data_IF_873833589698
#
_entry.id   IF_873833589698
#
_cell.length_a   1.000
_cell.length_b   1.000
_cell.length_c   1.000
_cell.angle_alpha   90.00
_cell.angle_beta   90.00
_cell.angle_gamma   90.00
#
_symmetry.space_group_name_H-M   'P 1'
#
loop_
_entity.id
_entity.type
_entity.pdbx_description
1 polymer ?
#
# COMPACT_ATOMS: atom_id res chain seq x y z
N UNK A 1 -25.21 -30.47 -36.64
CA UNK A 1 -24.14 -29.32 -36.99
C UNK A 1 -24.21 -27.97 -35.80
N UNK A 2 -25.46 -28.12 -35.41
CA UNK A 2 -25.98 -26.53 -34.27
C UNK A 2 -24.79 -26.63 -33.34
N UNK A 3 -24.81 -27.83 -32.51
CA UNK A 3 -23.69 -27.87 -31.70
C UNK A 3 -22.25 -27.42 -31.82
N UNK A 4 -21.65 -27.53 -32.62
CA UNK A 4 -20.15 -27.58 -33.17
C UNK A 4 -19.83 -25.89 -33.27
N UNK A 5 -21.18 -25.41 -33.74
CA UNK A 5 -20.57 -23.97 -33.41
C UNK A 5 -20.57 -23.40 -31.94
N UNK A 6 -22.15 -23.89 -31.11
CA UNK A 6 -22.10 -23.20 -30.03
C UNK A 6 -20.01 -23.69 -28.99
N UNK A 7 -19.76 -24.54 -29.18
CA UNK A 7 -18.30 -24.73 -28.58
C UNK A 7 -17.26 -24.22 -29.50
N UNK A 8 -17.03 -23.74 -30.54
CA UNK A 8 -16.04 -22.63 -31.10
C UNK A 8 -16.49 -21.07 -30.59
N UNK A 9 -17.73 -20.81 -30.30
CA UNK A 9 -17.86 -19.34 -29.79
C UNK A 9 -17.45 -19.29 -28.53
N UNK A 10 -17.74 -20.42 -27.43
CA UNK A 10 -17.54 -20.17 -26.32
C UNK A 10 -15.46 -20.07 -26.28
N UNK A 11 -15.10 -21.26 -26.83
CA UNK A 11 -13.57 -21.03 -26.94
C UNK A 11 -12.72 -19.74 -27.63
N UNK A 12 -13.67 -18.99 -28.47
CA UNK A 12 -13.38 -17.49 -28.91
C UNK A 12 -13.59 -16.48 -27.33
N UNK A 13 -14.88 -16.76 -26.73
CA UNK A 13 -15.00 -15.84 -25.79
C UNK A 13 -14.39 -15.99 -24.46
N UNK A 14 -13.58 -17.46 -24.28
CA UNK A 14 -12.78 -17.56 -22.88
C UNK A 14 -11.38 -17.18 -23.66
N UNK A 15 -10.91 -17.02 -25.21
CA UNK A 15 -9.81 -16.59 -25.60
C UNK A 15 -9.55 -15.26 -25.44
N UNK A 16 -10.40 -14.58 -25.54
CA UNK A 16 -10.53 -12.83 -25.33
C UNK A 16 -11.02 -12.51 -23.98
N UNK A 17 -10.95 -13.32 -23.16
CA UNK A 17 -11.26 -12.93 -21.70
C UNK A 17 -9.48 -13.73 -21.01
N UNK A 18 -9.01 -14.10 -21.58
CA UNK A 18 -7.22 -14.46 -21.58
C UNK A 18 -6.05 -13.41 -22.14
N UNK A 19 -6.84 -12.39 -22.42
CA UNK A 19 -6.13 -11.23 -22.64
C UNK A 19 -5.15 -10.97 -21.26
N UNK A 20 -4.47 -11.43 -21.32
CA UNK A 20 -3.11 -11.09 -20.29
C UNK A 20 -2.54 -9.84 -19.77
N UNK A 21 -3.18 -9.07 -19.01
CA UNK A 21 -3.03 -8.03 -18.53
C UNK A 21 -1.41 -7.92 -18.57
N UNK A 22 -0.50 -7.94 -19.15
CA UNK A 22 0.77 -8.06 -18.73
C UNK A 22 1.24 -6.72 -18.58
N UNK A 23 0.63 -6.25 -17.15
CA UNK A 23 1.41 -4.95 -16.39
C UNK A 23 2.44 -5.21 -17.06
N UNK A 24 2.80 -4.21 -17.50
CA UNK A 24 4.40 -3.72 -18.32
C UNK A 24 4.19 -2.69 -17.19
N UNK A 25 5.82 -2.98 -16.56
CA UNK A 25 6.57 -2.43 -15.44
C UNK A 25 7.21 -0.87 -16.30
N UNK A 26 6.89 0.21 -14.83
CA UNK A 26 7.54 1.03 -15.81
C UNK A 26 8.99 1.06 -15.98
N UNK A 27 9.12 1.63 -17.06
CA UNK A 27 10.42 2.07 -18.02
C UNK A 27 11.44 2.36 -16.69
N UNK A 28 12.49 2.18 -16.19
CA UNK A 28 12.42 3.48 -15.11
C UNK A 28 13.63 4.26 -15.52
N UNK A 29 14.22 4.56 -16.91
CA UNK A 29 14.27 5.48 -17.66
C UNK A 29 14.20 6.28 -18.02
N UNK A 30 12.47 6.27 -18.13
CA UNK A 30 10.99 7.25 -18.35
C UNK A 30 10.88 7.63 -16.85
N UNK A 31 11.49 7.56 -15.59
CA UNK A 31 10.85 7.95 -14.69
C UNK A 31 11.72 9.12 -13.97
N UNK A 32 11.14 10.27 -14.35
CA UNK A 32 11.69 11.44 -14.29
C UNK A 32 10.91 12.13 -12.62
N UNK A 33 11.42 12.75 -12.09
CA UNK A 33 10.99 13.65 -10.77
C UNK A 33 10.43 14.46 -11.54
N UNK A 34 9.00 14.17 -10.42
CA UNK A 34 8.45 15.64 -10.70
C UNK A 34 7.96 16.64 -9.67
N UNK A 35 8.75 15.91 -8.50
CA UNK A 35 8.95 17.31 -7.40
C UNK A 35 9.57 15.72 -6.28
N UNK A 36 9.60 15.64 -5.09
CA UNK A 36 9.75 14.84 -4.11
C UNK A 36 8.75 13.31 -4.27
N UNK A 37 7.51 13.83 -4.72
CA UNK A 37 6.50 12.84 -4.96
C UNK A 37 6.21 12.23 -6.25
N UNK A 38 6.50 11.50 -6.52
CA UNK A 38 6.31 10.58 -8.08
C UNK A 38 5.11 9.46 -7.92
N UNK A 39 4.07 9.35 -8.21
CA UNK A 39 3.05 8.39 -8.03
C UNK A 39 2.47 8.33 -9.17
N UNK A 40 2.98 7.16 -9.65
CA UNK A 40 2.49 6.57 -10.92
C UNK A 40 1.70 5.62 -10.95
N UNK A 41 1.56 4.51 -9.50
CA UNK A 41 0.39 4.16 -9.35
C UNK A 41 -0.71 4.73 -9.34
N UNK A 42 -1.01 5.85 -8.98
CA UNK A 42 -1.95 6.90 -8.81
C UNK A 42 -3.21 6.32 -7.43
N UNK A 43 -2.20 6.20 -6.42
CA UNK A 43 -2.56 5.54 -5.19
C UNK A 43 -2.64 6.66 -4.20
N UNK A 44 -1.91 7.99 -4.39
CA UNK A 44 -2.10 8.90 -3.32
C UNK A 44 -2.50 10.16 -3.97
N UNK A 45 -3.68 10.54 -3.16
CA UNK A 45 -4.54 11.42 -2.86
C UNK A 45 -3.94 12.97 -3.41
N UNK A 46 -4.45 13.70 -3.94
CA UNK A 46 -3.83 15.08 -4.01
C UNK A 46 -3.17 15.87 -2.96
N UNK A 47 -4.21 15.97 -1.72
CA UNK A 47 -3.91 16.37 -0.47
C UNK A 47 -2.76 15.99 0.01
N UNK A 48 -2.65 14.62 -0.09
CA UNK A 48 -1.74 13.66 0.89
C UNK A 48 -0.57 14.21 -0.03
N UNK A 49 -0.44 14.31 -1.31
CA UNK A 49 0.87 14.13 -1.98
C UNK A 49 1.25 15.87 -2.22
N UNK A 50 0.44 17.31 -1.78
CA UNK A 50 0.73 18.10 -1.47
C UNK A 50 1.65 18.48 -0.12
N UNK A 51 0.89 17.57 1.06
CA UNK A 51 0.69 17.60 2.21
C UNK A 51 2.52 16.52 2.37
N UNK A 52 2.78 15.91 1.72
CA UNK A 52 4.14 15.19 1.63
C UNK A 52 5.19 15.99 1.03
N UNK A 53 4.75 16.74 -0.14
CA UNK A 53 5.52 17.55 -0.70
C UNK A 53 6.49 18.80 -0.22
N UNK A 54 4.88 19.25 0.60
CA UNK A 54 5.54 20.22 1.76
C UNK A 54 6.60 20.09 2.79
N UNK A 55 6.46 18.20 3.10
CA UNK A 55 7.45 17.93 4.38
C UNK A 55 8.90 17.75 3.92
N UNK A 56 8.67 16.93 2.52
CA UNK A 56 10.13 16.61 2.31
C UNK A 56 10.62 18.17 1.44
N UNK A 57 10.41 19.35 0.71
CA UNK A 57 10.80 20.21 1.00
C UNK A 57 11.42 21.29 2.18
N UNK A 58 10.53 21.28 3.26
CA UNK A 58 10.59 21.70 4.51
C UNK A 58 12.26 21.16 5.41
N UNK A 59 11.79 19.69 4.76
CA UNK A 59 13.48 18.77 5.41
C UNK A 59 14.33 18.86 4.74
N UNK A 60 14.51 19.13 3.31
CA UNK A 60 15.94 19.32 2.44
C UNK A 60 16.04 21.04 2.76
N UNK A 61 15.04 22.00 3.07
CA UNK A 61 15.54 23.20 3.29
C UNK A 61 16.53 23.12 4.56
N UNK A 62 15.82 22.54 5.61
CA UNK A 62 16.18 22.61 7.08
C UNK A 62 17.47 21.56 7.47
N UNK A 63 17.48 20.96 6.74
CA UNK A 63 18.90 19.96 6.88
C UNK A 63 19.77 19.65 5.80
N UNK A 64 19.46 19.70 4.23
CA UNK A 64 19.85 19.35 3.35
C UNK A 64 20.08 18.22 2.79
N UNK A 65 19.01 17.61 3.45
CA UNK A 65 18.58 15.68 3.51
C UNK A 65 17.50 15.95 2.39
N UNK A 66 17.25 14.73 1.19
CA UNK A 66 16.29 14.50 0.33
C UNK A 66 15.54 13.61 0.42
N UNK A 67 14.58 13.43 1.06
CA UNK A 67 13.66 12.60 0.77
C UNK A 67 12.57 12.69 -0.52
N UNK A 68 12.53 11.54 -1.35
CA UNK A 68 11.97 10.90 -2.13
C UNK A 68 10.94 9.49 -2.27
N UNK A 69 9.32 9.79 -2.71
CA UNK A 69 8.60 8.89 -2.31
C UNK A 69 8.16 8.85 -3.94
N UNK A 70 8.34 7.44 -4.09
CA UNK A 70 7.78 6.95 -5.62
C UNK A 70 6.74 5.55 -5.07
N UNK A 71 5.70 5.57 -5.96
CA UNK A 71 4.63 4.66 -6.07
C UNK A 71 5.08 3.82 -7.70
N UNK A 72 5.31 3.01 -8.21
CA UNK A 72 5.23 2.29 -9.19
C UNK A 72 3.72 0.90 -8.83
N UNK A 73 3.26 1.04 -10.56
CA UNK A 73 1.83 -0.44 -10.51
C UNK A 73 2.88 -1.68 -10.17
N UNK A 74 3.84 -1.56 -10.58
CA UNK A 74 4.58 -3.12 -10.97
C UNK A 74 6.07 -2.87 -11.15
N UNK A 75 6.68 -3.85 -10.30
CA UNK A 75 8.76 -4.11 -10.57
C UNK A 75 8.52 -5.25 -11.73
N UNK A 76 7.78 -5.55 -12.31
CA UNK A 76 7.82 -6.59 -13.23
C UNK A 76 8.65 -8.26 -12.72
N UNK A 77 8.56 -8.13 -11.53
CA UNK A 77 9.63 -9.67 -11.26
C UNK A 77 10.93 -9.59 -11.24
N UNK A 78 11.33 -7.94 -11.11
CA UNK A 78 12.56 -7.68 -10.60
C UNK A 78 12.22 -7.41 -8.87
N UNK A 79 13.55 -8.02 -8.63
CA UNK A 79 13.87 -7.52 -6.93
C UNK A 79 13.49 -6.36 -6.22
N UNK A 80 12.62 -5.94 -5.67
CA UNK A 80 12.80 -4.27 -5.02
C UNK A 80 14.19 -3.84 -4.92
N UNK A 81 14.78 -4.37 -4.24
CA UNK A 81 15.78 -3.83 -3.55
C UNK A 81 16.89 -3.44 -5.01
N UNK A 82 16.91 -4.02 -6.14
CA UNK A 82 17.63 -3.98 -7.52
C UNK A 82 16.70 -2.70 -7.80
N UNK A 83 15.44 -2.52 -8.33
CA UNK A 83 14.41 -1.79 -8.36
C UNK A 83 14.60 -0.21 -7.75
N UNK A 84 14.97 -0.23 -6.29
CA UNK A 84 15.42 0.64 -5.43
C UNK A 84 16.88 1.18 -5.98
N UNK A 85 17.34 -0.02 -5.74
CA UNK A 85 18.79 0.85 -6.03
C UNK A 85 19.24 1.76 -7.53
N UNK A 86 18.43 0.99 -8.53
CA UNK A 86 18.39 1.75 -9.58
C UNK A 86 17.70 2.80 -9.71
N UNK A 87 16.70 2.80 -9.53
CA UNK A 87 15.61 3.61 -9.36
C UNK A 87 16.30 5.21 -8.55
N UNK A 88 16.87 5.09 -7.44
CA UNK A 88 17.48 6.11 -7.04
C UNK A 88 18.91 6.36 -7.74
N UNK A 89 19.43 6.06 -8.43
CA UNK A 89 20.73 6.73 -9.40
C UNK A 89 19.74 7.36 -10.55
N UNK A 90 19.07 6.78 -11.10
CA UNK A 90 18.45 7.18 -12.08
C UNK A 90 17.87 8.84 -11.82
N UNK A 91 16.94 8.62 -10.53
CA UNK A 91 16.68 9.78 -10.18
C UNK A 91 17.57 11.07 -9.55
N UNK A 92 18.74 10.59 -9.46
CA UNK A 92 19.82 11.47 -8.92
C UNK A 92 19.84 11.69 -7.52
N UNK A 93 19.32 10.41 -6.41
CA UNK A 93 19.26 10.66 -5.11
C UNK A 93 20.20 10.90 -4.24
N UNK A 94 20.07 12.67 -3.82
CA UNK A 94 21.15 13.17 -2.66
C UNK A 94 22.11 14.12 -3.13
N UNK A 95 22.81 14.94 -2.38
CA UNK A 95 23.87 15.59 -2.90
C UNK A 95 25.04 14.59 -3.26
N UNK A 96 25.39 14.92 -4.81
CA UNK A 96 26.70 14.27 -5.03
C UNK A 96 27.77 14.66 -4.15
N UNK A 97 28.14 15.45 -3.23
CA UNK A 97 28.99 15.75 -2.09
C UNK A 97 28.83 14.93 -0.89
N UNK A 98 27.31 15.17 -0.21
CA UNK A 98 27.10 14.32 0.82
C UNK A 98 26.34 12.89 0.79
N UNK A 99 25.66 12.79 -0.07
CA UNK A 99 25.15 11.61 -0.13
C UNK A 99 23.85 10.89 0.42
N UNK A 100 23.23 12.84 0.79
CA UNK A 100 22.08 12.58 2.27
C UNK A 100 20.55 12.86 1.17
N UNK A 101 21.03 11.09 0.65
CA UNK A 101 19.24 11.40 0.28
C UNK A 101 18.41 9.99 0.74
N UNK A 102 17.34 9.85 0.77
CA UNK A 102 16.55 8.49 0.89
C UNK A 102 15.26 8.18 0.15
N UNK A 103 14.79 7.56 -0.23
CA UNK A 103 13.88 6.85 -1.32
C UNK A 103 13.14 5.62 -0.54
N UNK A 104 12.17 6.37 -0.66
CA UNK A 104 10.49 5.66 -0.60
C UNK A 104 9.82 4.89 -1.56
N UNK A 105 10.14 3.57 -2.00
CA UNK A 105 9.45 3.20 -2.90
C UNK A 105 8.14 2.02 -2.36
N UNK A 106 6.70 2.12 -3.05
CA UNK A 106 6.08 1.00 -3.08
C UNK A 106 5.47 0.62 -4.02
N UNK A 107 5.34 -0.74 -3.51
CA UNK A 107 5.23 -0.75 -5.81
C UNK A 107 3.42 -2.07 -4.80
N UNK A 108 2.38 -1.50 -5.37
CA UNK A 108 1.09 -2.21 -5.02
C UNK A 108 0.64 -3.41 -5.43
N UNK A 109 0.90 -3.51 -6.98
CA UNK A 109 0.65 -4.90 -7.56
C UNK A 109 1.76 -6.08 -6.74
N UNK A 110 2.68 -5.96 -6.71
CA UNK A 110 3.76 -7.30 -5.96
C UNK A 110 3.49 -6.80 -4.49
N UNK A 111 2.85 -6.19 -4.03
CA UNK A 111 2.87 -5.78 -2.49
C UNK A 111 4.25 -5.91 -1.74
N UNK A 112 5.07 -4.87 -2.37
CA UNK A 112 6.22 -4.87 -1.74
C UNK A 112 6.77 -2.78 -1.97
N UNK A 113 7.27 -2.83 -0.63
CA UNK A 113 8.10 -1.42 0.10
C UNK A 113 9.69 -1.59 0.08
N UNK A 114 10.23 -0.80 -0.48
CA UNK A 114 11.70 -0.15 -0.01
C UNK A 114 11.95 0.87 0.30
N UNK A 115 13.12 0.62 1.18
CA UNK A 115 13.53 2.51 1.78
C UNK A 115 14.91 2.03 1.68
N UNK A 116 15.59 2.56 0.15
CA UNK A 116 16.65 2.87 0.12
C UNK A 116 17.37 4.39 0.30
N UNK A 117 18.41 4.19 1.31
CA UNK A 117 19.82 5.05 2.36
C UNK A 117 20.49 5.01 1.78
N UNK A 118 20.78 6.80 0.95
CA UNK A 118 22.40 6.96 0.81
C UNK A 118 23.14 7.11 1.87
N UNK A 119 24.25 7.14 1.34
CA UNK A 119 25.83 6.75 2.31
C UNK A 119 25.46 7.63 2.89
N UNK A 120 25.40 8.94 2.91
CA UNK A 120 25.20 10.08 3.79
C UNK A 120 24.50 9.99 4.85
N UNK A 121 23.60 9.51 5.38
CA UNK A 121 22.57 9.02 5.36
C UNK A 121 22.48 7.64 6.68
N UNK A 122 23.14 7.08 6.25
CA UNK A 122 23.01 5.40 6.76
C UNK A 122 23.71 5.47 8.35
N UNK A 123 24.30 6.35 9.06
CA UNK A 123 24.55 7.19 10.59
C UNK A 123 23.36 7.14 11.27
N UNK A 124 22.44 8.23 10.23
CA UNK A 124 21.06 8.53 10.95
C UNK A 124 19.88 7.43 10.74
N UNK A 125 20.08 6.99 9.50
CA UNK A 125 18.65 5.63 9.20
C UNK A 125 19.93 4.74 8.66
N UNK A 126 20.32 3.92 9.72
CA UNK A 126 20.25 2.47 9.51
C UNK A 126 19.41 1.89 9.27
N UNK A 127 19.47 0.32 9.37
CA UNK A 127 18.68 -0.89 8.31
C UNK A 127 17.33 -0.89 9.61
N UNK A 128 17.99 -0.89 11.05
CA UNK A 128 16.89 -0.97 12.07
C UNK A 128 15.61 0.32 12.35
N UNK A 129 16.18 1.42 11.88
CA UNK A 129 15.06 2.51 11.75
C UNK A 129 14.34 2.59 10.43
N UNK A 130 14.88 1.90 9.33
CA UNK A 130 14.32 2.03 8.37
C UNK A 130 13.36 0.70 7.74
N UNK A 131 13.71 -0.58 9.10
CA UNK A 131 12.83 -1.27 9.41
C UNK A 131 11.83 -0.92 9.91
N UNK A 132 11.83 0.31 10.92
CA UNK A 132 10.89 0.89 12.02
C UNK A 132 9.72 1.52 11.24
N UNK A 133 10.56 2.35 10.70
CA UNK A 133 9.28 3.02 9.46
C UNK A 133 8.46 2.00 8.13
N UNK A 134 9.14 1.04 8.10
CA UNK A 134 8.40 0.22 6.96
C UNK A 134 7.82 -0.62 7.82
N UNK A 135 8.01 -1.21 8.72
CA UNK A 135 6.79 -2.02 9.87
C UNK A 135 5.67 -1.20 10.19
N UNK A 136 5.65 0.22 10.60
CA UNK A 136 4.58 1.47 10.68
C UNK A 136 3.57 1.30 9.73
N UNK A 137 4.34 1.02 8.45
CA UNK A 137 3.47 1.27 6.98
C UNK A 137 2.42 0.17 6.57
N UNK A 138 2.97 -1.24 7.15
CA UNK A 138 2.15 -2.30 6.54
C UNK A 138 0.64 -2.24 7.03
N UNK A 139 0.58 -2.09 8.46
CA UNK A 139 -1.13 -1.98 9.30
C UNK A 139 -1.88 -1.04 8.01
N UNK A 140 -1.42 0.14 7.12
CA UNK A 140 -2.06 1.11 6.39
C UNK A 140 -1.61 -0.25 4.64
N UNK A 141 -0.94 -0.51 4.57
CA UNK A 141 -0.13 -1.01 3.47
C UNK A 141 -1.46 -2.63 2.95
N UNK A 142 -1.82 -3.34 3.87
CA UNK A 142 -2.45 -3.97 4.12
C UNK A 142 -4.08 -3.93 3.92
N UNK A 143 -4.47 -2.66 4.24
CA UNK A 143 -5.51 -2.25 4.09
C UNK A 143 -6.16 -1.70 2.83
N UNK A 144 -5.09 -1.59 1.46
CA UNK A 144 -4.63 -0.63 0.27
C UNK A 144 -4.98 0.93 0.70
N UNK A 145 -4.43 1.44 2.21
CA UNK A 145 -4.50 2.40 2.24
C UNK A 145 -3.23 2.82 1.90
N UNK A 146 -2.63 2.99 0.86
CA UNK A 146 -1.73 3.52 0.39
C UNK A 146 -0.53 4.72 0.34
N UNK A 147 -1.62 5.97 1.10
CA UNK A 147 -1.74 7.43 1.16
C UNK A 147 -1.30 7.57 2.45
N UNK A 148 -1.84 6.91 3.78
CA UNK A 148 -1.48 6.85 4.63
C UNK A 148 -0.28 6.15 5.34
N UNK A 149 -0.03 4.66 4.29
CA UNK A 149 0.94 4.15 4.40
C UNK A 149 2.53 4.86 4.25
N UNK A 150 2.45 5.57 3.10
CA UNK A 150 3.32 6.47 2.46
C UNK A 150 3.62 7.46 3.46
N UNK A 151 2.59 8.51 3.39
CA UNK A 151 3.11 9.38 4.75
C UNK A 151 3.19 9.16 6.06
N UNK A 152 2.95 7.90 6.42
CA UNK A 152 3.58 7.58 7.93
C UNK A 152 4.72 7.26 8.06
N UNK A 153 5.53 6.52 6.88
CA UNK A 153 6.56 6.22 6.63
C UNK A 153 7.55 7.31 6.32
N UNK A 154 7.20 8.35 5.33
CA UNK A 154 7.73 9.64 5.14
C UNK A 154 8.10 10.31 6.48
N UNK A 155 7.06 10.42 7.10
CA UNK A 155 6.97 11.43 8.41
C UNK A 155 7.65 10.55 9.40
N UNK A 156 7.93 8.88 9.77
CA UNK A 156 9.20 8.99 10.78
C UNK A 156 10.90 9.02 10.22
N UNK A 157 10.79 8.55 8.58
CA UNK A 157 11.62 8.84 8.30
C UNK A 157 12.63 10.56 8.59
N UNK A 158 11.57 11.63 7.86
CA UNK A 158 11.75 12.78 8.14
C UNK A 158 12.01 13.19 9.77
N UNK A 159 11.42 12.82 10.56
CA UNK A 159 11.52 12.89 12.02
C UNK A 159 13.55 11.96 12.42
N UNK A 160 13.00 11.04 12.19
CA UNK A 160 14.95 10.64 12.03
C UNK A 160 15.98 11.68 11.78
N UNK A 161 15.78 12.19 10.93
CA UNK A 161 16.39 12.80 10.05
C UNK A 161 16.83 14.48 10.54
N UNK A 162 15.64 14.91 10.90
CA UNK A 162 15.54 16.48 11.75
C UNK A 162 15.37 16.08 13.20
N UNK A 163 15.83 15.24 14.16
CA UNK A 163 16.36 14.98 15.42
C UNK A 163 17.54 14.83 15.21
N UNK A 164 17.96 14.39 14.22
CA UNK A 164 19.99 13.90 14.11
C UNK A 164 20.79 15.59 13.78
N UNK A 165 19.62 16.18 12.91
CA UNK A 165 20.01 18.17 12.74
C UNK A 165 19.54 18.53 13.62
N UNK A 166 19.00 18.34 14.82
CA UNK A 166 18.26 19.07 16.07
C UNK A 166 17.56 20.41 15.20
N UNK A 167 16.89 20.04 14.47
CA UNK A 167 15.63 21.01 13.91
C UNK A 167 14.62 20.21 14.25
N UNK A 168 13.05 20.79 13.63
CA UNK A 168 11.61 20.94 13.99
C UNK A 168 11.32 20.60 12.69
N UNK A 169 10.26 19.88 12.29
CA UNK A 169 9.40 19.64 11.05
C UNK A 169 8.18 20.85 11.01
N UNK A 170 7.48 21.20 10.44
CA UNK A 170 6.24 22.08 10.72
C UNK A 170 4.96 21.23 9.85
N UNK A 171 4.41 20.63 11.40
CA UNK A 171 3.03 19.88 10.94
C UNK A 171 3.28 19.01 11.81
N UNK A 172 2.35 17.75 11.80
CA UNK A 172 1.38 17.20 12.49
C UNK A 172 1.90 15.46 11.84
N UNK A 173 2.37 14.79 12.75
CA UNK A 173 2.64 13.49 12.24
C UNK A 173 1.47 12.56 11.89
N UNK A 174 0.60 11.82 11.34
CA UNK A 174 -0.23 11.63 10.85
C UNK A 174 -1.00 10.67 12.40
N UNK A 175 -1.97 11.02 12.63
CA UNK A 175 -2.97 10.81 13.53
C UNK A 175 -3.29 9.41 13.13
N UNK A 176 -2.73 8.43 14.03
CA UNK A 176 -2.53 6.56 14.07
C UNK A 176 -4.48 6.12 14.16
N UNK A 177 -4.99 7.11 12.63
CA UNK A 177 -6.53 6.39 12.81
C UNK A 177 -6.52 4.79 11.57
N UNK A 178 -5.93 3.85 12.95
CA UNK A 178 -6.49 2.40 12.16
C UNK A 178 -7.81 2.74 11.51
N UNK A 179 -8.16 3.06 10.62
CA UNK A 179 -9.49 3.12 10.71
C UNK A 179 -9.70 1.46 10.08
N UNK A 180 -10.68 0.92 11.66
CA UNK A 180 -10.98 -0.42 11.12
C UNK A 180 -12.45 -0.15 9.81
N UNK A 181 -11.69 -0.77 9.16
CA UNK A 181 -12.75 -0.53 7.88
C UNK A 181 -13.05 -1.93 8.38
N UNK A 182 -14.70 -2.02 8.92
CA UNK A 182 -15.41 -2.82 8.72
C UNK A 182 -15.35 -3.17 7.44
N UNK A 183 -15.27 -4.10 6.82
CA UNK A 183 -15.44 -3.76 4.76
C UNK A 183 -16.16 -5.15 5.24
N UNK A 184 -18.11 -4.58 5.22
CA UNK A 184 -19.02 -5.35 5.08
C UNK A 184 -18.74 -6.11 3.63
N UNK A 185 -18.44 -6.35 2.59
CA UNK A 185 -18.17 -6.50 1.61
C UNK A 185 -18.35 -8.21 1.73
N UNK A 186 -18.51 -9.27 2.53
CA UNK A 186 -18.49 -10.77 2.65
C UNK A 186 -20.13 -11.00 1.87
N UNK A 187 -20.90 -10.19 2.55
CA UNK A 187 -22.56 -10.07 2.73
C UNK A 187 -23.07 -10.47 0.86
N UNK A 188 -22.56 -9.75 0.13
CA UNK A 188 -23.14 -9.27 -1.26
C UNK A 188 -23.38 -11.07 -1.86
N UNK A 189 -22.03 -11.40 -1.99
CA UNK A 189 -21.52 -12.71 -2.09
C UNK A 189 -22.23 -13.91 -1.74
N UNK A 190 -22.55 -13.97 -0.46
CA UNK A 190 -22.62 -14.88 0.19
C UNK A 190 -24.51 -14.87 -0.01
N UNK A 191 -25.15 -14.10 -0.08
CA UNK A 191 -26.50 -13.95 0.09
C UNK A 191 -26.33 -14.25 -1.24
N UNK A 192 -26.02 -13.81 -2.94
CA UNK A 192 -26.04 -14.51 -3.85
C UNK A 192 -25.98 -16.11 -3.72
N UNK A 193 -24.91 -16.61 -3.23
CA UNK A 193 -24.73 -17.96 -3.06
C UNK A 193 -25.64 -18.49 -2.92
N UNK A 194 -26.55 -18.17 -1.87
CA UNK A 194 -27.48 -18.74 -0.58
C UNK A 194 -28.77 -18.59 -1.46
N UNK A 195 -29.10 -17.13 -2.22
CA UNK A 195 -30.47 -17.11 -3.19
C UNK A 195 -30.40 -18.43 -4.06
N UNK A 196 -29.21 -18.43 -4.72
CA UNK A 196 -28.47 -19.27 -6.16
C UNK A 196 -29.15 -20.86 -5.28
N UNK A 197 -28.70 -20.78 -4.14
CA UNK A 197 -28.92 -22.55 -3.54
C UNK A 197 -30.37 -22.78 -2.80
N UNK A 198 -31.37 -21.85 -2.56
CA UNK A 198 -32.63 -21.55 -2.12
C UNK A 198 -33.74 -21.93 -3.89
N UNK A 199 -33.08 -20.97 -4.58
CA UNK A 199 -33.50 -21.20 -6.16
C UNK A 199 -33.25 -22.34 -6.84
N UNK A 200 -32.31 -22.72 -6.60
CA UNK A 200 -31.77 -24.37 -6.97
C UNK A 200 -33.02 -25.34 -6.36
N UNK A 201 -32.84 -25.12 -4.73
CA UNK A 201 -33.96 -26.28 -4.12
C UNK A 201 -34.96 -26.17 -4.32
N UNK A 202 -36.06 -24.55 -4.75
CA UNK A 202 -37.19 -24.97 -5.07
C UNK A 202 -37.44 -25.36 -6.68
N UNK A 203 -36.33 -24.87 -7.99
CA UNK A 203 -36.59 -25.83 -9.21
C UNK A 203 -36.23 -26.97 -9.10
N UNK A 204 -35.91 -27.47 -8.67
CA UNK A 204 -35.18 -29.37 -8.45
C UNK A 204 -36.53 -29.87 -7.66
N UNK A 205 -37.73 -28.98 -6.82
CA UNK A 205 -39.12 -29.59 -6.08
C UNK A 205 -40.01 -30.14 -6.90
N UNK A 206 -40.22 -28.85 -8.16
CA UNK A 206 -40.99 -29.12 -9.14
C UNK A 206 -41.03 -30.02 -10.05
N UNK A 207 -39.71 -30.88 -10.14
CA UNK A 207 -39.82 -32.07 -11.26
C UNK A 207 -39.62 -33.33 -10.65
N UNK A 208 -40.25 -33.62 -10.05
CA UNK A 208 -40.84 -34.98 -9.51
C UNK A 208 -39.75 -35.82 -9.23
N UNK A 209 -38.81 -35.43 -8.64
CA UNK A 209 -37.01 -37.02 -8.81
C UNK A 209 -37.13 -37.06 -7.56
N UNK A 210 -37.90 -37.68 -6.39
CA UNK A 210 -38.12 -38.46 -4.77
C UNK A 210 -36.79 -38.81 -4.61
N UNK A 211 -35.65 -38.51 -4.08
CA UNK A 211 -34.92 -39.35 -3.56
C UNK A 211 -35.54 -40.02 -2.32
N UNK A 212 -35.46 -41.21 -2.59
CA UNK A 212 -35.72 -42.00 -1.51
C UNK A 212 -34.80 -42.76 -0.62
N UNK A 213 -34.44 -42.45 0.45
CA UNK A 213 -33.61 -43.43 0.92
C UNK A 213 -32.41 -42.81 1.97
N UNK A 214 -32.44 -42.80 3.00
CA UNK A 214 -31.12 -42.36 4.41
C UNK A 214 -30.13 -41.71 4.30
N UNK A 215 -29.92 -40.27 5.45
CA UNK A 215 -29.02 -39.61 5.75
C UNK A 215 -28.93 -37.94 5.67
N UNK A 216 -30.00 -37.97 6.43
CA UNK A 216 -30.17 -36.28 6.74
C UNK A 216 -29.93 -36.17 7.84
N UNK A 217 -28.36 -35.55 8.89
CA UNK A 217 -28.36 -35.16 9.62
C UNK A 217 -26.95 -35.17 10.46
N UNK A 218 -25.71 -35.02 9.11
CA UNK A 218 -24.19 -35.11 9.48
C UNK A 218 -23.96 -33.09 9.21
N UNK A 219 -24.27 -32.68 8.27
CA UNK A 219 -23.27 -31.59 7.53
C UNK A 219 -23.95 -30.37 8.33
N UNK A 220 -25.11 -30.33 9.28
CA UNK A 220 -26.52 -29.62 9.56
C UNK A 220 -25.99 -29.53 11.26
N UNK A 221 -25.27 -30.39 11.87
CA UNK A 221 -24.58 -30.94 12.64
C UNK A 221 -23.26 -30.27 12.97
N UNK A 222 -22.44 -30.28 11.96
CA UNK A 222 -21.09 -30.12 11.70
C UNK A 222 -20.93 -28.63 11.40
N UNK A 223 -21.88 -27.81 10.62
CA UNK A 223 -21.68 -26.56 10.89
C UNK A 223 -21.98 -25.72 11.85
N UNK A 224 -22.99 -26.44 12.61
CA UNK A 224 -23.31 -25.93 13.96
C UNK A 224 -22.29 -25.83 15.02
N UNK A 225 -21.32 -27.18 15.14
CA UNK A 225 -20.24 -26.96 16.00
C UNK A 225 -19.52 -26.24 15.70
N UNK A 226 -18.99 -25.71 13.93
CA UNK A 226 -18.18 -24.90 14.22
C UNK A 226 -18.44 -23.23 13.95
N UNK A 227 -19.69 -22.78 14.38
CA UNK A 227 -20.33 -21.59 14.85
C UNK A 227 -20.19 -21.18 16.74
N UNK A 228 -20.33 -22.38 17.45
CA UNK A 228 -20.44 -22.56 18.69
C UNK A 228 -19.07 -22.72 19.59
N UNK A 229 -18.10 -22.51 18.80
CA UNK A 229 -16.58 -22.14 19.52
C UNK A 229 -15.98 -21.02 19.00
N UNK A 230 -16.13 -19.60 18.72
CA UNK A 230 -16.03 -18.58 18.44
C UNK A 230 -15.95 -17.50 19.48
N UNK A 231 -16.35 -17.46 20.66
CA UNK A 231 -17.03 -17.06 21.68
C UNK A 231 -16.59 -17.44 23.13
N UNK A 232 -15.08 -16.70 23.47
CA UNK A 232 -14.72 -16.45 24.90
C UNK A 232 -13.15 -15.77 24.76
N UNK A 233 -13.37 -14.22 25.80
CA UNK A 233 -12.07 -14.31 26.06
C UNK A 233 -11.98 -12.57 25.67
N UNK A 234 -12.90 -11.58 26.34
CA UNK A 234 -12.51 -10.46 27.07
C UNK A 234 -11.02 -9.71 26.60
N UNK A 235 -11.85 -8.38 26.27
CA UNK A 235 -11.99 -7.31 28.00
C UNK A 235 -10.72 -6.71 27.95
N UNK A 236 -10.56 -5.22 27.77
CA UNK A 236 -9.49 -4.38 28.23
C UNK A 236 -9.65 -2.99 27.61
N UNK A 237 -10.99 -2.19 28.46
CA UNK A 237 -11.14 -0.66 28.70
C UNK A 237 -10.06 0.70 29.07
N UNK A 238 -10.66 1.55 28.97
CA UNK A 238 -9.87 2.97 29.39
C UNK A 238 -8.88 3.54 28.73
N UNK A 239 -8.91 4.98 28.47
CA UNK A 239 -9.13 5.87 28.24
C UNK A 239 -9.00 7.33 27.81
N UNK A 240 -9.67 8.18 27.56
CA UNK A 240 -10.51 9.51 27.42
C UNK A 240 -9.74 10.63 27.93
N UNK A 241 -10.46 11.04 26.82
CA UNK A 241 -10.64 12.63 26.95
C UNK A 241 -9.51 13.24 25.49
N UNK A 242 -9.73 14.10 25.13
CA UNK A 242 -10.77 15.55 24.92
C UNK A 242 -10.27 16.51 23.91
N UNK A 243 -11.29 17.36 23.29
CA UNK A 243 -11.30 17.91 22.40
C UNK A 243 -10.77 19.63 22.33
N UNK A 244 -9.74 19.87 21.10
CA UNK A 244 -9.86 21.12 20.99
C UNK A 244 -8.47 21.27 19.93
N UNK A 245 -9.39 21.50 18.35
CA UNK A 245 -9.97 23.25 18.30
C UNK A 245 -8.92 23.94 17.90
N UNK A 246 -8.79 24.23 16.85
CA UNK A 246 -7.49 25.10 15.56
C UNK A 246 -7.47 25.00 13.96
N UNK A 247 -8.48 25.25 13.53
CA UNK A 247 -8.33 25.48 12.03
C UNK A 247 -6.95 27.05 11.79
N UNK A 248 -5.99 26.38 11.54
CA UNK A 248 -4.54 27.61 11.13
C UNK A 248 -4.31 27.70 9.65
N UNK A 249 -4.71 28.63 8.68
CA UNK A 249 -4.58 28.34 7.58
C UNK A 249 -3.08 28.03 7.17
N UNK A 250 -2.63 27.80 6.09
CA UNK A 250 -1.24 27.78 5.79
C UNK A 250 -1.09 28.49 4.14
N UNK A 251 -0.16 29.67 4.70
CA UNK A 251 -0.13 30.60 3.88
C UNK A 251 0.97 30.45 2.89
N UNK A 252 1.02 30.34 1.68
CA UNK A 252 2.43 29.81 0.33
C UNK A 252 3.01 30.46 0.77
N UNK A 253 5.05 30.47 0.93
CA UNK A 253 5.91 30.55 0.64
C UNK A 253 6.67 29.59 0.07
N UNK A 254 6.30 29.96 -1.51
CA UNK A 254 7.17 28.76 -2.21
C UNK A 254 8.56 28.91 -2.23
N UNK A 255 9.30 27.38 -2.33
CA UNK A 255 10.45 26.53 -2.80
C UNK A 255 10.14 25.68 -3.23
N UNK A 256 9.97 25.96 -4.64
CA UNK A 256 9.70 24.41 -5.52
C UNK A 256 11.32 23.62 -5.79
N UNK A 257 10.46 22.62 -5.90
CA UNK A 257 11.58 21.08 -6.08
C UNK A 257 12.64 21.80 -7.12
N UNK A 258 14.03 21.45 -6.51
CA UNK A 258 15.16 22.38 -7.44
C UNK A 258 15.34 20.70 -8.21
N UNK A 259 15.29 19.51 -8.47
CA UNK A 259 16.11 18.83 -8.86
C UNK A 259 16.90 17.73 -7.36
N UNK A 260 17.18 16.63 -7.59
CA UNK A 260 17.91 15.53 -7.00
C UNK A 260 19.45 16.26 -7.86
N UNK A 261 20.59 16.46 -6.46
CA UNK A 261 22.03 16.58 -6.47
C UNK A 261 23.19 15.38 -7.20
N UNK A 262 22.35 14.11 -7.28
CA UNK A 262 23.74 12.97 -7.92
C UNK A 262 23.90 12.10 -7.22
N UNK A 263 23.38 12.41 -5.74
CA UNK A 263 24.44 11.09 -5.00
C UNK A 263 24.13 9.61 -4.97
N UNK A 264 24.85 8.91 -4.16
CA UNK A 264 24.74 7.56 -4.63
C UNK A 264 24.13 6.62 -3.50
N UNK A 265 23.92 5.31 -3.52
CA UNK A 265 23.40 4.54 -2.59
C UNK A 265 23.62 2.71 -2.82
N UNK A 266 24.44 1.82 -2.07
CA UNK A 266 25.04 1.02 -2.27
C UNK A 266 23.65 -0.23 -1.58
N UNK A 267 22.65 -0.26 -1.31
CA UNK A 267 21.48 -1.04 -0.95
C UNK A 267 21.27 -1.17 0.94
N UNK A 268 21.72 0.13 0.92
CA UNK A 268 21.22 0.30 2.70
C UNK A 268 19.92 0.18 2.93
N UNK A 269 19.09 0.51 3.96
CA UNK A 269 17.86 0.62 4.15
C UNK A 269 17.15 -0.81 4.82
N UNK A 270 15.42 -0.39 4.30
CA UNK A 270 15.14 -1.84 4.85
C UNK A 270 14.13 -2.08 3.45
N UNK A 271 13.77 -3.84 3.46
CA UNK A 271 12.33 -4.08 2.26
C UNK A 271 11.59 -4.52 3.05
N UNK A 272 10.52 -4.89 2.75
CA UNK A 272 9.44 -5.37 3.21
C UNK A 272 8.03 -5.90 2.10
N UNK A 273 7.06 -7.18 2.23
CA UNK A 273 5.89 -6.90 1.83
C UNK A 273 4.66 -7.49 3.03
N UNK A 274 3.59 -7.05 2.19
CA UNK A 274 2.39 -7.62 3.09
C UNK A 274 1.15 -8.35 2.65
#
# INVERSE_FOLDING_TARGET
MRAILFFRAAALLCAAFFGAVFARAEDIKSIHPTGYVTDLAGVIGTEKKASLEALCTELEQKTGAQLAIVTVRSLDGQSVEYYAVDLFRQLGMGSKKDNRGVLLLVAPNDRKYRIEVGYGLEPVINDARAGDAGRAMVPFLRQSDYGDAVETGAWQLAKYIADDSNVTLSGSPPLTRVRHSRNGGGSGIFWVIVGLFILFSFLGRSSGMRPGGGGGSGLLWFLLGMMANSGRGSRGDWGGGGFGGGSGGWGGGGGGFGGFGGGSSGGGGASGSW
#
